data_IF_024677183705
#
_entry.id   IF_024677183705
#
_cell.length_a   1.000
_cell.length_b   1.000
_cell.length_c   1.000
_cell.angle_alpha   90.00
_cell.angle_beta   90.00
_cell.angle_gamma   90.00
#
_symmetry.space_group_name_H-M   'P 1'
#
loop_
_entity.id
_entity.type
_entity.pdbx_description
1 polymer ?
#
# COMPACT_ATOMS: atom_id res chain seq x y z
N UNK A 1 10.27 -7.18 19.12
CA UNK A 1 10.68 -6.41 17.94
C UNK A 1 9.18 -6.11 17.04
N UNK A 2 8.50 -6.88 16.46
CA UNK A 2 7.30 -6.76 15.61
C UNK A 2 6.68 -5.78 16.60
N UNK A 3 5.94 -5.96 17.21
CA UNK A 3 4.91 -5.54 18.74
C UNK A 3 5.25 -4.04 18.43
N UNK A 4 6.87 -3.41 18.29
CA UNK A 4 7.25 -2.08 18.28
C UNK A 4 7.00 -1.41 17.00
N UNK A 5 7.30 -2.44 15.67
CA UNK A 5 6.42 -1.75 14.54
C UNK A 5 5.60 -1.89 14.81
N UNK A 6 4.69 -2.88 14.96
CA UNK A 6 3.09 -2.80 14.66
C UNK A 6 2.48 -1.80 15.32
N UNK A 7 3.35 -1.14 16.42
CA UNK A 7 2.70 0.51 17.21
C UNK A 7 3.01 1.50 16.51
N UNK A 8 4.48 1.79 16.00
CA UNK A 8 4.74 2.80 15.24
C UNK A 8 3.98 2.85 13.61
N UNK A 9 3.53 1.68 13.38
CA UNK A 9 2.74 1.96 12.12
C UNK A 9 1.47 2.19 12.19
N UNK A 10 0.57 1.90 13.77
CA UNK A 10 -0.69 2.30 14.11
C UNK A 10 -0.73 3.66 15.12
N UNK A 11 0.70 4.60 15.14
CA UNK A 11 0.86 5.59 15.61
C UNK A 11 0.88 6.46 14.12
N UNK A 12 1.62 5.78 13.24
CA UNK A 12 1.32 7.02 12.22
C UNK A 12 0.30 6.59 11.02
N UNK A 13 -0.26 6.15 11.02
CA UNK A 13 -1.75 5.85 10.88
C UNK A 13 -2.95 6.92 11.68
N UNK A 14 -2.59 7.22 13.05
CA UNK A 14 -3.48 7.26 13.47
C UNK A 14 -3.03 8.86 12.97
N UNK A 15 -1.62 9.97 13.36
CA UNK A 15 -1.15 10.54 12.70
C UNK A 15 -1.76 11.36 11.68
N UNK A 16 -1.51 10.27 10.37
CA UNK A 16 -2.33 11.03 9.21
C UNK A 16 -4.19 10.76 8.95
N UNK A 17 -4.83 10.25 9.66
CA UNK A 17 -5.87 10.36 9.99
C UNK A 17 -6.52 11.42 10.67
N UNK A 18 -5.54 11.85 11.89
CA UNK A 18 -6.12 13.38 12.68
C UNK A 18 -5.42 14.15 11.77
N UNK A 19 -4.07 14.27 10.81
CA UNK A 19 -4.02 15.26 9.68
C UNK A 19 -5.00 15.76 8.70
N UNK A 20 -5.46 14.42 8.28
CA UNK A 20 -6.61 14.34 7.13
C UNK A 20 -7.75 14.86 7.78
N UNK A 21 -8.27 14.41 9.06
CA UNK A 21 -9.08 15.13 9.55
C UNK A 21 -9.42 16.61 9.41
N UNK A 22 -8.17 17.48 9.99
CA UNK A 22 -8.20 18.30 10.43
C UNK A 22 -7.90 19.57 8.92
N UNK A 23 -7.55 19.06 7.76
CA UNK A 23 -7.06 19.34 6.57
C UNK A 23 -8.42 19.41 5.74
N UNK A 24 -9.17 17.97 5.82
CA UNK A 24 -10.15 18.69 4.76
C UNK A 24 -10.81 17.29 5.51
N UNK A 25 -12.13 17.64 6.18
CA UNK A 25 -12.86 16.69 6.80
C UNK A 25 -14.24 15.98 6.36
N UNK A 26 -14.43 16.76 4.97
CA UNK A 26 -15.37 16.14 3.96
C UNK A 26 -14.87 14.66 2.93
N UNK A 27 -13.69 15.36 2.50
CA UNK A 27 -12.76 14.47 1.54
C UNK A 27 -12.02 12.94 2.66
N UNK A 28 -11.98 13.46 4.06
CA UNK A 28 -11.99 11.86 5.06
C UNK A 28 -13.43 11.56 4.74
N UNK A 29 -14.14 12.08 5.35
CA UNK A 29 -15.37 11.27 5.49
C UNK A 29 -15.93 10.08 4.12
N UNK A 30 -15.70 10.69 3.15
CA UNK A 30 -15.69 10.15 1.63
C UNK A 30 -14.75 8.93 1.32
N UNK A 31 -13.16 9.43 2.05
CA UNK A 31 -12.51 7.97 2.21
C UNK A 31 -12.51 6.94 3.14
N UNK A 32 -13.01 7.60 4.62
CA UNK A 32 -14.15 6.26 5.55
C UNK A 32 -14.87 5.70 4.52
N UNK A 33 -15.63 6.26 3.89
CA UNK A 33 -16.80 5.41 3.07
C UNK A 33 -16.44 4.78 1.65
N UNK A 34 -15.13 4.74 1.86
CA UNK A 34 -14.19 3.90 0.49
C UNK A 34 -15.05 4.49 -0.71
N UNK A 35 -15.36 6.16 -0.96
CA UNK A 35 -16.07 6.93 -1.41
C UNK A 35 -15.04 6.78 -3.52
N UNK A 36 -15.92 6.89 -4.47
CA UNK A 36 -14.51 7.23 -5.16
C UNK A 36 -15.11 8.11 -5.90
N UNK A 37 -14.65 8.62 -7.53
CA UNK A 37 -15.25 9.48 -8.90
C UNK A 37 -15.72 9.19 -9.90
N UNK A 38 -16.60 8.96 -10.06
CA UNK A 38 -16.89 8.93 -11.50
C UNK A 38 -17.50 10.50 -12.51
N UNK A 39 -15.95 10.34 -13.18
CA UNK A 39 -16.02 11.40 -13.90
C UNK A 39 -17.18 11.43 -15.11
N UNK A 40 -17.35 10.52 -15.64
CA UNK A 40 -18.40 10.28 -16.34
C UNK A 40 -19.84 10.97 -16.19
N UNK A 41 -20.36 11.35 -14.64
CA UNK A 41 -21.80 11.55 -14.19
C UNK A 41 -21.15 13.22 -14.61
N UNK A 42 -20.12 13.80 -15.06
CA UNK A 42 -19.81 15.36 -15.12
C UNK A 42 -20.40 15.57 -16.60
N UNK A 43 -20.36 14.60 -17.16
CA UNK A 43 -20.93 15.26 -18.59
C UNK A 43 -21.62 16.10 -18.96
N UNK A 44 -22.18 16.46 -19.99
CA UNK A 44 -23.27 17.88 -20.69
C UNK A 44 -24.72 17.24 -20.12
N UNK A 45 -24.91 15.70 -20.64
CA UNK A 45 -25.94 14.62 -20.78
C UNK A 45 -26.56 14.64 -19.35
N UNK A 46 -25.82 14.75 -18.20
CA UNK A 46 -26.38 14.85 -16.54
C UNK A 46 -26.78 16.60 -16.20
N UNK A 47 -26.29 17.34 -17.12
CA UNK A 47 -26.29 19.49 -16.66
C UNK A 47 -27.75 19.80 -16.49
N UNK A 48 -28.58 18.91 -16.94
CA UNK A 48 -30.09 19.83 -16.85
C UNK A 48 -30.96 18.53 -15.74
N UNK A 49 -30.56 17.60 -15.21
CA UNK A 49 -30.95 16.86 -14.58
C UNK A 49 -31.46 17.42 -13.17
N UNK A 50 -32.49 17.25 -12.72
CA UNK A 50 -32.43 17.58 -11.57
C UNK A 50 -32.91 16.48 -10.37
N UNK A 51 -32.52 16.28 -9.25
CA UNK A 51 -31.00 16.40 -9.06
C UNK A 51 -29.80 15.93 -9.62
N UNK A 52 -28.97 16.94 -10.30
CA UNK A 52 -27.76 16.35 -11.02
C UNK A 52 -26.89 15.33 -9.95
N UNK A 53 -26.63 14.55 -10.68
CA UNK A 53 -25.89 13.41 -10.62
C UNK A 53 -24.41 13.93 -9.86
N UNK A 54 -23.97 13.11 -8.49
CA UNK A 54 -22.71 13.49 -7.98
C UNK A 54 -22.08 12.49 -8.60
N UNK A 55 -20.34 13.05 -8.96
CA UNK A 55 -19.93 12.46 -9.71
C UNK A 55 -19.29 11.72 -8.32
N UNK A 56 -19.18 11.77 -7.30
CA UNK A 56 -18.54 11.28 -6.07
C UNK A 56 -19.74 9.94 -5.30
N UNK A 57 -19.35 8.91 -5.54
CA UNK A 57 -20.13 7.81 -5.53
C UNK A 57 -19.22 6.95 -4.63
N UNK A 58 -19.97 5.85 -3.76
CA UNK A 58 -19.53 5.00 -2.70
C UNK A 58 -19.20 4.15 -3.86
N UNK A 59 -17.94 3.57 -3.72
CA UNK A 59 -16.96 2.21 -4.59
C UNK A 59 -17.62 0.86 -4.09
N UNK A 60 -18.24 0.65 -4.32
CA UNK A 60 -19.24 -0.64 -3.51
C UNK A 60 -18.50 -1.50 -4.32
N UNK A 61 -17.75 -1.92 -5.24
CA UNK A 61 -17.80 -3.05 -6.38
C UNK A 61 -16.02 -3.27 -6.39
N UNK A 62 -15.62 -2.37 -6.61
CA UNK A 62 -14.35 -2.58 -7.69
C UNK A 62 -13.06 -3.14 -6.73
N UNK A 63 -13.16 -3.03 -5.28
CA UNK A 63 -11.83 -3.40 -4.73
C UNK A 63 -11.89 -3.93 -3.56
N UNK A 64 -13.09 -4.17 -3.07
CA UNK A 64 -13.39 -4.90 -1.49
C UNK A 64 -13.41 -6.25 -1.73
N UNK A 65 -13.62 -7.15 -2.80
CA UNK A 65 -14.15 -7.70 -3.43
C UNK A 65 -12.51 -8.74 -3.82
N UNK A 66 -12.66 -8.41 -4.71
CA UNK A 66 -11.11 -8.77 -5.52
C UNK A 66 -10.02 -9.29 -4.64
N UNK A 67 -9.82 -8.98 -3.49
CA UNK A 67 -8.63 -9.34 -2.60
C UNK A 67 -8.99 -9.13 -1.63
N UNK A 68 -10.17 -9.45 -1.00
CA UNK A 68 -10.50 -10.39 0.06
C UNK A 68 -9.77 -11.69 0.97
N UNK A 69 -10.04 -12.19 -0.26
CA UNK A 69 -9.84 -13.59 -0.30
C UNK A 69 -8.16 -14.12 0.27
N UNK A 70 -7.76 -12.75 -0.37
CA UNK A 70 -6.45 -13.23 -0.37
C UNK A 70 -5.54 -12.39 0.95
N UNK A 71 -6.38 -11.45 0.99
CA UNK A 71 -5.95 -10.78 2.04
C UNK A 71 -6.37 -11.27 3.75
N UNK A 72 -7.49 -11.81 3.90
CA UNK A 72 -8.00 -12.81 5.12
C UNK A 72 -6.78 -13.89 4.99
N UNK A 73 -6.12 -14.49 4.38
CA UNK A 73 -5.22 -15.70 4.08
C UNK A 73 -4.10 -14.74 4.37
N UNK A 74 -3.38 -13.75 3.88
CA UNK A 74 -2.29 -13.21 4.36
C UNK A 74 -2.39 -12.82 5.85
N UNK A 75 -3.60 -11.95 6.37
CA UNK A 75 -3.29 -11.28 7.61
C UNK A 75 -3.57 -12.90 8.77
N UNK A 76 -4.05 -14.27 8.13
CA UNK A 76 -4.12 -15.54 8.87
C UNK A 76 -2.67 -15.69 9.08
N UNK A 77 -1.53 -15.91 7.96
CA UNK A 77 -0.46 -16.33 7.48
C UNK A 77 0.50 -15.52 8.60
N UNK A 78 0.52 -14.46 8.65
CA UNK A 78 1.17 -13.26 9.39
C UNK A 78 0.78 -13.37 10.63
N UNK A 79 -0.19 -13.22 10.80
CA UNK A 79 -1.10 -13.72 12.41
C UNK A 79 -0.27 -15.07 13.05
N UNK A 80 -0.14 -16.08 12.57
CA UNK A 80 0.08 -17.28 12.66
C UNK A 80 1.83 -17.64 13.39
N UNK A 81 1.97 -16.78 11.86
CA UNK A 81 3.45 -16.53 11.76
C UNK A 81 4.41 -15.92 13.37
N UNK A 82 3.62 -14.51 13.14
CA UNK A 82 4.57 -13.81 14.23
C UNK A 82 3.28 -13.45 15.75
N UNK A 83 2.79 -14.82 16.13
CA UNK A 83 2.27 -14.72 16.95
C UNK A 83 2.74 -14.77 18.44
N UNK A 84 4.06 -15.54 17.86
CA UNK A 84 5.24 -15.21 19.67
C UNK A 84 6.43 -15.02 18.95
N UNK A 85 6.61 -13.84 19.58
CA UNK A 85 7.69 -12.66 19.74
C UNK A 85 9.34 -13.80 19.13
N UNK A 86 9.37 -15.17 19.30
CA UNK A 86 10.22 -16.42 19.24
C UNK A 86 10.38 -17.16 17.25
N UNK A 87 10.34 -15.33 16.99
CA UNK A 87 10.48 -15.72 15.36
C UNK A 87 11.86 -16.66 14.86
N UNK A 88 12.02 -17.55 13.83
CA UNK A 88 13.24 -17.64 13.78
C UNK A 88 13.24 -18.52 12.37
N UNK A 89 13.51 -18.12 11.52
CA UNK A 89 14.12 -19.33 10.08
C UNK A 89 14.58 -20.13 10.49
N UNK A 90 13.97 -21.79 10.65
CA UNK A 90 14.41 -22.79 11.18
C UNK A 90 14.37 -23.85 10.35
N UNK A 91 15.18 -24.49 9.32
CA UNK A 91 14.95 -25.59 8.49
C UNK A 91 14.68 -25.22 7.09
N UNK A 92 14.11 -26.43 6.18
CA UNK A 92 13.76 -26.14 5.13
C UNK A 92 12.75 -25.17 5.23
N UNK A 93 12.04 -25.49 6.28
CA UNK A 93 10.57 -24.23 6.21
C UNK A 93 10.98 -22.82 6.28
N UNK A 94 11.86 -22.44 6.56
CA UNK A 94 12.53 -21.38 6.45
C UNK A 94 12.16 -20.31 5.43
N UNK A 95 12.41 -21.32 4.13
CA UNK A 95 12.81 -20.73 2.64
C UNK A 95 11.32 -20.65 2.18
N UNK A 96 10.22 -21.48 2.35
CA UNK A 96 8.87 -21.31 1.78
C UNK A 96 8.52 -19.90 2.68
N UNK A 97 8.71 -20.07 3.84
CA UNK A 97 7.97 -18.90 5.12
C UNK A 97 8.23 -17.48 3.85
N UNK A 98 10.08 -17.58 3.92
CA UNK A 98 10.52 -15.63 3.36
C UNK A 98 9.84 -16.29 1.81
N UNK A 99 9.56 -17.14 0.69
CA UNK A 99 8.64 -16.97 -0.19
C UNK A 99 7.70 -16.14 -0.05
N UNK A 100 6.93 -16.81 1.12
CA UNK A 100 5.21 -16.67 1.04
C UNK A 100 5.57 -15.38 1.59
N UNK A 101 6.20 -14.64 2.29
CA UNK A 101 6.69 -13.40 2.91
C UNK A 101 7.08 -12.56 1.49
N UNK A 102 7.55 -12.82 0.92
CA UNK A 102 8.29 -11.96 -0.16
C UNK A 102 6.91 -11.76 -1.46
N UNK A 103 6.02 -13.11 -1.66
CA UNK A 103 4.77 -12.67 -2.61
C UNK A 103 4.07 -11.56 -1.40
N UNK A 104 3.61 -12.14 -0.43
CA UNK A 104 2.77 -11.26 0.16
C UNK A 104 3.25 -9.48 -0.35
N UNK A 105 4.61 -9.44 0.19
CA UNK A 105 5.31 -8.13 -0.14
C UNK A 105 4.83 -7.38 -1.10
N UNK A 106 5.38 -8.31 -2.36
CA UNK A 106 5.05 -7.84 -3.69
C UNK A 106 3.66 -7.57 -3.92
N UNK A 107 2.61 -8.23 -4.10
CA UNK A 107 0.89 -8.48 -4.02
C UNK A 107 0.20 -6.86 -3.08
N UNK A 108 0.95 -6.84 -2.18
CA UNK A 108 0.64 -5.51 -1.16
C UNK A 108 0.51 -4.33 -2.14
N UNK A 109 2.06 -3.99 -2.80
CA UNK A 109 2.71 -2.90 -3.16
C UNK A 109 2.31 -2.98 -4.65
N UNK A 110 1.82 -4.45 -5.28
CA UNK A 110 0.70 -3.75 -6.84
C UNK A 110 -0.68 -3.53 -6.64
N UNK A 111 -1.14 -4.13 -5.14
CA UNK A 111 -2.36 -3.83 -5.08
C UNK A 111 -3.28 -2.54 -5.40
N UNK A 112 -3.77 -2.41 -6.67
CA UNK A 112 -4.40 -1.56 -6.61
C UNK A 112 -5.15 -0.64 -5.75
N UNK A 113 -6.18 -1.75 -4.90
CA UNK A 113 -6.93 -1.14 -3.72
C UNK A 113 -5.82 0.00 -2.63
N UNK A 114 -4.82 -0.74 -2.21
CA UNK A 114 -4.07 -0.18 -1.28
C UNK A 114 -3.42 0.89 -1.96
N UNK A 115 -2.99 0.88 -2.97
CA UNK A 115 -2.57 1.90 -3.37
C UNK A 115 -3.20 3.45 -3.83
N UNK A 116 -4.30 2.90 -4.26
CA UNK A 116 -5.53 3.87 -4.29
C UNK A 116 -5.76 4.48 -3.22
N UNK A 117 -6.23 3.91 -2.22
CA UNK A 117 -5.99 4.45 -0.86
C UNK A 117 -4.80 5.29 -0.26
N UNK A 118 -3.56 4.71 -0.52
CA UNK A 118 -2.82 5.49 0.24
C UNK A 118 -2.42 7.01 -0.63
N UNK A 119 -2.82 6.80 -1.79
CA UNK A 119 -2.75 8.14 -2.74
C UNK A 119 -3.49 9.08 -2.30
N UNK A 120 -5.05 8.66 -2.38
CA UNK A 120 -6.31 9.32 -1.96
C UNK A 120 -5.72 9.87 -0.30
N UNK A 121 -5.70 9.41 0.54
CA UNK A 121 -4.84 9.95 2.15
C UNK A 121 -3.81 11.00 1.54
N UNK A 122 -3.02 10.29 0.81
CA UNK A 122 -1.74 11.60 0.51
C UNK A 122 -2.25 12.82 0.13
N UNK A 123 -3.43 12.93 -0.78
CA UNK A 123 -4.01 14.08 -1.14
C UNK A 123 -4.80 14.65 -0.24
N UNK A 124 -5.42 14.15 0.42
CA UNK A 124 -6.28 14.74 1.58
C UNK A 124 -5.03 15.54 2.66
N UNK A 125 -4.08 14.81 3.13
CA UNK A 125 -3.26 15.57 4.01
C UNK A 125 -2.44 16.24 3.62
N UNK A 126 -2.25 16.68 2.60
CA UNK A 126 -1.58 17.57 1.18
C UNK A 126 -2.47 18.71 0.95
N UNK A 127 -3.59 18.96 1.45
CA UNK A 127 -4.11 19.88 1.05
C UNK A 127 -5.10 20.04 -0.32
N UNK A 128 -5.06 19.40 -0.74
CA UNK A 128 -5.09 18.81 -2.01
C UNK A 128 -6.88 18.87 -2.11
N UNK A 129 -7.37 19.62 -3.36
CA UNK A 129 -8.97 19.91 -3.86
C UNK A 129 -9.64 18.37 -3.96
N UNK A 130 -10.80 18.53 -3.82
CA UNK A 130 -11.61 17.13 -3.77
C UNK A 130 -12.22 16.92 -5.24
N UNK A 131 -11.30 17.63 -5.96
CA UNK A 131 -11.37 17.12 -7.42
C UNK A 131 -10.29 16.31 -7.97
N UNK A 132 -9.11 16.09 -7.26
CA UNK A 132 -8.02 15.47 -7.31
C UNK A 132 -8.60 14.11 -6.58
N UNK A 133 -9.43 13.81 -6.20
CA UNK A 133 -9.93 12.33 -5.72
C UNK A 133 -9.64 11.72 -6.82
N UNK A 134 -10.21 11.69 -7.92
CA UNK A 134 -10.34 11.08 -9.57
C UNK A 134 -8.74 10.38 -9.54
N UNK A 135 -8.87 9.13 -9.80
CA UNK A 135 -7.63 8.07 -9.73
C UNK A 135 -7.54 7.74 -11.02
N UNK A 136 -8.96 7.78 -11.96
CA UNK A 136 -9.09 7.14 -13.00
C UNK A 136 -8.02 7.57 -14.24
N UNK A 137 -7.36 8.25 -13.98
CA UNK A 137 -6.28 8.48 -14.56
C UNK A 137 -5.00 8.40 -14.71
N UNK A 138 -4.76 7.82 -13.41
CA UNK A 138 -3.61 6.91 -12.55
C UNK A 138 -3.00 5.73 -13.31
N UNK A 139 -2.02 5.90 -13.86
CA UNK A 139 -1.11 4.42 -13.80
C UNK A 139 -1.15 3.73 -12.66
N UNK A 140 -2.03 2.73 -12.24
CA UNK A 140 -1.66 2.29 -10.71
C UNK A 140 -0.29 1.54 -11.12
N UNK A 141 0.55 1.63 -12.19
CA UNK A 141 1.36 1.07 -12.22
C UNK A 141 2.87 1.41 -11.83
N UNK A 142 3.31 1.00 -10.67
CA UNK A 142 4.72 1.10 -10.17
C UNK A 142 5.35 2.16 -9.12
N UNK A 143 6.53 2.12 -9.37
CA UNK A 143 7.66 2.55 -8.51
C UNK A 143 7.36 4.27 -8.69
N UNK A 144 6.92 5.33 -9.40
CA UNK A 144 6.58 6.70 -9.39
C UNK A 144 5.43 6.68 -8.84
N UNK A 145 4.49 6.47 -9.19
CA UNK A 145 3.30 6.11 -8.11
C UNK A 145 3.25 6.20 -6.53
N UNK A 146 3.95 5.05 -5.95
CA UNK A 146 3.93 4.72 -4.61
C UNK A 146 5.32 5.83 -4.22
N UNK A 147 6.17 6.56 -5.39
CA UNK A 147 7.10 7.74 -4.77
C UNK A 147 6.67 9.26 -4.60
N UNK A 148 5.27 9.61 -5.52
CA UNK A 148 5.12 10.52 -5.60
C UNK A 148 3.66 10.42 -4.28
N UNK A 149 3.30 9.75 -3.79
CA UNK A 149 2.36 9.65 -2.82
C UNK A 149 3.53 9.53 -1.75
N UNK A 150 4.22 8.85 -1.40
CA UNK A 150 4.58 8.84 -0.68
C UNK A 150 5.63 10.28 0.00
N UNK A 151 6.43 11.21 -1.13
CA UNK A 151 6.47 12.91 -0.64
C UNK A 151 5.43 13.46 -0.39
N UNK A 152 4.56 13.38 -0.53
CA UNK A 152 3.08 13.96 -0.09
C UNK A 152 2.85 13.68 1.16
N UNK A 153 3.58 12.62 1.80
CA UNK A 153 3.37 12.79 3.46
C UNK A 153 4.26 12.95 3.84
N UNK A 154 5.35 13.71 3.23
CA UNK A 154 6.79 14.21 4.02
C UNK A 154 6.62 15.21 4.77
N UNK A 155 5.77 16.15 5.03
CA UNK A 155 5.69 17.31 5.70
C UNK A 155 4.81 17.15 6.55
N UNK A 156 3.34 16.79 6.28
CA UNK A 156 2.62 16.88 6.98
C UNK A 156 2.04 15.17 7.93
N UNK A 157 2.44 14.33 7.57
CA UNK A 157 2.59 13.05 8.05
C UNK A 157 4.25 12.16 8.41
N UNK A 158 5.20 13.22 9.09
CA UNK A 158 6.64 12.31 8.87
C UNK A 158 7.08 11.04 9.16
N UNK A 159 5.93 10.40 10.12
CA UNK A 159 6.47 9.07 10.42
C UNK A 159 5.38 7.98 9.32
N UNK A 160 4.70 8.37 8.73
CA UNK A 160 3.85 7.47 7.45
C UNK A 160 4.88 7.50 6.30
N UNK A 161 5.15 8.67 6.13
CA UNK A 161 6.65 8.83 5.25
C UNK A 161 7.90 7.79 6.00
N UNK A 162 8.45 8.13 6.92
CA UNK A 162 9.72 7.25 7.11
C UNK A 162 8.89 5.82 6.89
N UNK A 163 8.18 5.09 7.22
CA UNK A 163 7.36 4.07 7.20
C UNK A 163 7.57 3.45 5.73
N UNK A 164 6.31 4.14 5.14
CA UNK A 164 7.08 3.80 3.58
C UNK A 164 7.95 3.69 2.96
N UNK A 165 8.91 4.97 3.08
CA UNK A 165 10.74 4.97 2.88
C UNK A 165 11.48 3.64 3.23
N UNK A 166 11.02 3.14 4.38
CA UNK A 166 11.98 1.90 5.08
C UNK A 166 11.32 0.69 4.58
N UNK A 167 9.79 0.20 4.35
CA UNK A 167 8.68 -0.72 3.68
C UNK A 167 8.79 -0.96 2.18
N UNK A 168 9.21 -0.15 1.29
CA UNK A 168 9.24 -0.28 -0.16
C UNK A 168 10.13 -0.10 -0.59
N UNK A 169 10.24 -0.89 -0.96
CA UNK A 169 12.18 -1.37 -1.83
C UNK A 169 11.74 -2.36 -3.38
N UNK A 170 12.04 -1.26 -4.60
CA UNK A 170 11.12 -1.57 -5.84
C UNK A 170 12.05 -2.71 -6.47
N UNK A 171 13.36 -2.85 -6.14
CA UNK A 171 14.02 -4.07 -6.57
C UNK A 171 13.72 -5.65 -5.68
N UNK A 172 13.20 -5.33 -4.58
CA UNK A 172 12.60 -6.55 -3.99
C UNK A 172 11.64 -7.19 -4.73
N UNK A 173 10.36 -5.93 -5.09
CA UNK A 173 9.12 -6.12 -5.37
C UNK A 173 9.49 -6.85 -7.20
N UNK A 174 10.40 -6.64 -7.80
CA UNK A 174 10.25 -6.84 -9.28
C UNK A 174 11.25 -7.91 -9.09
N UNK A 175 12.37 -7.87 -8.40
CA UNK A 175 13.18 -9.37 -8.70
C UNK A 175 11.95 -10.43 -7.99
N UNK A 176 11.00 -10.13 -7.11
CA UNK A 176 10.04 -11.38 -7.06
C UNK A 176 8.96 -11.75 -7.79
N UNK A 177 8.24 -10.12 -8.49
CA UNK A 177 7.64 -10.84 -9.83
C UNK A 177 8.30 -11.08 -10.76
N UNK A 178 9.35 -10.95 -11.07
CA UNK A 178 9.69 -11.64 -12.13
C UNK A 178 11.08 -12.44 -12.18
N UNK A 179 10.94 -13.26 -11.01
CA UNK A 179 11.90 -14.26 -10.50
C UNK A 179 13.25 -14.05 -10.58
N UNK A 180 13.68 -12.68 -10.39
CA UNK A 180 14.95 -12.40 -10.17
C UNK A 180 15.63 -12.37 -9.45
N UNK A 181 15.51 -13.80 -8.60
CA UNK A 181 16.32 -13.40 -7.24
C UNK A 181 16.91 -15.10 -7.09
N UNK A 182 17.61 -15.27 -6.40
CA UNK A 182 18.02 -16.50 -5.82
C UNK A 182 18.51 -16.10 -4.33
N UNK A 183 18.01 -17.03 -3.58
CA UNK A 183 18.57 -17.45 -2.09
C UNK A 183 19.57 -18.38 -1.82
N UNK A 184 20.56 -17.80 -1.29
CA UNK A 184 21.48 -18.51 -0.30
C UNK A 184 20.78 -18.81 1.10
N UNK A 185 20.72 -20.17 0.97
CA UNK A 185 20.80 -20.49 2.79
C UNK A 185 21.55 -20.22 4.09
N UNK A 186 22.37 -20.90 3.03
CA UNK A 186 23.45 -20.92 4.05
C UNK A 186 24.11 -19.35 4.39
N UNK A 187 24.30 -18.68 3.53
CA UNK A 187 24.64 -17.43 3.87
C UNK A 187 23.59 -16.27 4.18
N UNK A 188 22.88 -16.71 4.05
CA UNK A 188 20.85 -15.87 4.31
C UNK A 188 20.97 -14.54 3.70
N UNK A 189 21.54 -14.62 2.36
CA UNK A 189 21.57 -13.73 1.41
C UNK A 189 20.32 -14.01 0.31
N UNK A 190 19.37 -13.21 0.38
CA UNK A 190 18.45 -13.06 -1.21
C UNK A 190 19.37 -11.95 -1.80
N UNK A 191 19.80 -12.60 -3.30
CA UNK A 191 20.41 -11.84 -3.99
C UNK A 191 19.28 -11.73 -5.65
N UNK A 192 19.25 -10.31 -5.81
CA UNK A 192 18.52 -10.15 -6.78
C UNK A 192 19.59 -9.76 -7.62
N UNK A 193 19.19 -10.61 -9.00
CA UNK A 193 19.86 -10.76 -10.32
C UNK A 193 19.24 -10.07 -11.56
N UNK A 194 20.08 -8.34 -11.23
CA UNK A 194 19.10 -7.95 -12.29
C UNK A 194 20.49 -8.12 -13.76
N UNK A 195 20.34 -7.79 -14.77
CA UNK A 195 21.20 -7.86 -15.94
C UNK A 195 22.54 -6.89 -16.01
N UNK A 196 22.42 -5.79 -14.95
CA UNK A 196 23.75 -4.99 -15.05
C UNK A 196 24.20 -4.77 -13.54
N UNK A 197 23.05 -5.24 -13.08
CA UNK A 197 23.67 -5.04 -11.13
C UNK A 197 23.56 -6.22 -10.63
N UNK A 198 23.71 -6.60 -9.32
CA UNK A 198 24.00 -7.69 -8.38
C UNK A 198 23.67 -6.91 -6.94
N UNK A 199 22.12 -7.11 -6.30
CA UNK A 199 22.18 -5.97 -4.90
C UNK A 199 21.61 -7.23 -3.77
N UNK A 200 22.38 -7.56 -2.85
CA UNK A 200 22.54 -8.35 -1.92
C UNK A 200 21.65 -7.84 -0.62
N UNK A 201 20.22 -8.74 -0.17
CA UNK A 201 19.89 -8.57 1.26
C UNK A 201 19.71 -9.66 1.76
N UNK A 202 20.66 -9.36 2.95
CA UNK A 202 20.58 -10.13 4.43
C UNK A 202 19.59 -10.23 5.19
N UNK A 203 18.83 -11.56 5.17
CA UNK A 203 18.16 -11.64 6.50
C UNK A 203 18.61 -12.07 7.80
N UNK A 204 18.08 -11.45 8.67
CA UNK A 204 18.96 -12.09 9.76
C UNK A 204 17.74 -12.34 10.53
N UNK A 205 18.08 -13.11 12.01
CA UNK A 205 17.05 -13.81 12.45
C UNK A 205 16.73 -12.50 13.32
#
# INVERSE_FOLDING_TARGET
>A
MIRVIINEVREAIQEAFTCALHTNSGSFVLFLARGDYDHRLEGEQFANLDPKPSPYCLDYMLDAYKDETRDKFYIRYLNRRYKNDDFKYQGDDGIDDLCVEMMIYSHVWESEAFLKHLYRLSNIVSGKEFYDWDVSGLKFHGHPLIMETKERFKDACPKLYKIIDASYTGYIRDSFAHSLFNVDEDARIIEHIATESRTTLIFRD
#
